data_IF_871770422093
#
_entry.id   IF_871770422093
#
_cell.length_a   1.000
_cell.length_b   1.000
_cell.length_c   1.000
_cell.angle_alpha   90.00
_cell.angle_beta   90.00
_cell.angle_gamma   90.00
#
_symmetry.space_group_name_H-M   'P 1'
#
loop_
_entity.id
_entity.type
_entity.pdbx_description
1 polymer ?
#
# COMPACT_ATOMS: atom_id res chain seq x y z
N UNK A 1 47.78 -18.99 -32.30
CA UNK A 1 47.72 -18.60 -30.82
C UNK A 1 46.99 -17.62 -30.04
N UNK A 2 46.27 -18.57 -28.88
CA UNK A 2 45.29 -17.48 -28.24
C UNK A 2 46.02 -15.85 -27.25
N UNK A 3 44.87 -15.19 -27.15
CA UNK A 3 44.69 -14.88 -25.96
C UNK A 3 44.10 -13.46 -26.14
N UNK A 4 42.81 -13.15 -25.74
CA UNK A 4 41.76 -13.62 -24.45
C UNK A 4 41.77 -12.21 -23.49
N UNK A 5 40.40 -11.83 -23.06
CA UNK A 5 39.91 -10.75 -22.29
C UNK A 5 38.69 -10.16 -23.04
N UNK A 6 37.76 -11.07 -22.24
CA UNK A 6 36.41 -10.39 -21.70
C UNK A 6 36.52 -9.46 -21.19
N UNK A 7 35.42 -8.03 -21.41
CA UNK A 7 34.81 -7.41 -20.39
C UNK A 7 33.16 -7.78 -20.18
N UNK A 8 32.74 -8.22 -19.21
CA UNK A 8 31.21 -8.53 -18.21
C UNK A 8 30.40 -7.70 -18.79
N UNK A 9 28.85 -8.21 -19.06
CA UNK A 9 27.80 -7.06 -19.31
C UNK A 9 27.36 -6.50 -18.11
N UNK A 10 27.15 -5.23 -18.41
CA UNK A 10 26.27 -4.15 -17.52
C UNK A 10 25.18 -4.87 -17.33
N UNK A 11 24.56 -5.14 -16.03
CA UNK A 11 23.17 -5.33 -15.65
C UNK A 11 21.83 -4.40 -16.35
N UNK A 12 21.23 -5.09 -17.53
CA UNK A 12 20.23 -4.17 -17.92
C UNK A 12 18.97 -4.57 -17.18
N UNK A 13 18.97 -4.34 -15.83
CA UNK A 13 17.79 -3.89 -14.89
C UNK A 13 16.90 -2.61 -14.99
N UNK A 14 16.44 -2.17 -16.06
CA UNK A 14 15.66 -0.88 -16.83
C UNK A 14 15.20 -0.69 -18.12
N UNK A 15 14.24 -1.74 -18.54
CA UNK A 15 14.00 -1.35 -19.96
C UNK A 15 12.57 -1.54 -19.59
N UNK A 16 12.13 -0.42 -20.06
CA UNK A 16 10.18 -0.27 -19.90
C UNK A 16 9.99 -1.08 -21.69
N UNK A 17 9.57 -2.68 -21.09
CA UNK A 17 9.13 -3.12 -23.01
C UNK A 17 8.41 -2.29 -23.66
N UNK A 18 8.69 -1.63 -24.69
CA UNK A 18 7.96 -0.93 -25.31
C UNK A 18 8.12 -2.26 -26.72
N UNK A 19 6.83 -2.63 -26.90
CA UNK A 19 6.66 -3.40 -28.38
C UNK A 19 6.51 -3.00 -29.00
N UNK A 20 7.82 -2.01 -30.27
CA UNK A 20 7.48 -1.84 -31.64
C UNK A 20 6.88 -2.89 -32.80
N UNK A 21 6.09 -3.23 -32.65
CA UNK A 21 5.42 -4.35 -33.57
C UNK A 21 4.79 -3.60 -34.35
N UNK A 22 5.36 -3.54 -35.73
CA UNK A 22 4.47 -3.12 -36.87
C UNK A 22 3.96 -4.09 -37.26
N UNK A 23 2.47 -4.26 -37.44
CA UNK A 23 1.36 -4.75 -37.79
C UNK A 23 -0.02 -5.09 -37.24
N UNK A 24 -0.36 -3.51 -36.87
CA UNK A 24 -1.83 -3.90 -36.31
C UNK A 24 -2.69 -4.01 -37.79
N UNK A 25 -3.12 -5.28 -38.35
CA UNK A 25 -4.70 -5.08 -39.43
C UNK A 25 -5.82 -5.72 -38.29
N UNK A 26 -6.61 -4.39 -38.33
CA UNK A 26 -7.72 -4.69 -37.27
C UNK A 26 -7.89 -4.89 -36.34
N UNK A 27 -6.99 -4.78 -35.66
CA UNK A 27 -6.91 -4.96 -33.91
C UNK A 27 -6.86 -4.01 -33.19
N UNK A 28 -8.28 -3.54 -32.66
CA UNK A 28 -9.37 -2.72 -31.75
C UNK A 28 -9.19 -3.76 -30.22
N UNK A 29 -9.98 -5.08 -30.46
CA UNK A 29 -10.41 -5.53 -29.54
C UNK A 29 -9.58 -6.91 -28.98
N UNK A 30 -8.51 -7.45 -29.51
CA UNK A 30 -7.83 -8.26 -28.70
C UNK A 30 -6.67 -7.48 -28.20
N UNK A 31 -5.92 -6.25 -28.76
CA UNK A 31 -5.40 -5.43 -27.69
C UNK A 31 -5.69 -4.79 -26.93
N UNK A 32 -7.05 -4.55 -26.44
CA UNK A 32 -7.62 -4.08 -25.24
C UNK A 32 -8.33 -4.88 -24.48
N UNK A 33 -8.40 -6.51 -24.91
CA UNK A 33 -8.83 -7.45 -24.09
C UNK A 33 -7.54 -7.68 -23.17
N UNK A 34 -6.33 -7.75 -24.06
CA UNK A 34 -5.23 -8.26 -23.66
C UNK A 34 -4.18 -7.11 -22.62
N UNK A 35 -4.36 -5.93 -22.86
CA UNK A 35 -4.23 -4.89 -21.73
C UNK A 35 -5.04 -5.22 -20.33
N UNK A 36 -6.58 -5.22 -20.77
CA UNK A 36 -7.15 -5.59 -19.53
C UNK A 36 -7.16 -6.70 -18.77
N UNK A 37 -6.38 -8.32 -19.09
CA UNK A 37 -6.47 -9.22 -18.69
C UNK A 37 -5.16 -8.86 -17.61
N UNK A 38 -4.08 -8.11 -18.03
CA UNK A 38 -2.91 -7.63 -17.37
C UNK A 38 -3.20 -6.56 -15.81
N UNK A 39 -4.47 -5.91 -16.58
CA UNK A 39 -4.87 -5.01 -15.36
C UNK A 39 -5.62 -5.99 -14.43
N UNK A 40 -6.27 -7.13 -14.87
CA UNK A 40 -7.02 -7.85 -13.86
C UNK A 40 -6.10 -8.51 -12.80
N UNK A 41 -4.81 -8.91 -13.36
CA UNK A 41 -3.65 -9.80 -12.40
C UNK A 41 -3.03 -8.71 -11.04
N UNK A 42 -3.79 -7.26 -11.26
CA UNK A 42 -3.15 -6.32 -10.08
C UNK A 42 -4.66 -5.75 -8.60
N UNK A 43 -5.65 -6.74 -9.06
CA UNK A 43 -6.63 -6.36 -8.10
C UNK A 43 -6.14 -6.33 -7.16
N UNK A 44 -6.56 -5.21 -6.18
CA UNK A 44 -6.46 -5.17 -4.36
C UNK A 44 -6.84 -7.18 -4.19
N UNK A 45 -6.36 -7.80 -3.31
CA UNK A 45 -6.89 -8.75 -2.81
C UNK A 45 -7.73 -8.39 -1.34
N UNK A 46 -9.01 -8.95 -1.46
CA UNK A 46 -10.00 -8.88 -0.65
C UNK A 46 -9.19 -9.05 0.92
N UNK A 47 -8.39 -9.88 1.39
CA UNK A 47 -8.02 -10.02 2.57
C UNK A 47 -6.99 -8.34 3.10
N UNK A 48 -6.68 -7.25 1.84
CA UNK A 48 -5.71 -6.21 1.83
C UNK A 48 -6.49 -5.33 2.58
N UNK A 49 -8.14 -5.47 2.57
CA UNK A 49 -9.49 -4.03 2.77
C UNK A 49 -9.12 -4.72 4.18
N UNK A 50 -9.15 -6.01 4.88
CA UNK A 50 -9.38 -6.95 6.00
C UNK A 50 -8.27 -6.32 6.93
N UNK A 51 -7.05 -6.25 6.54
CA UNK A 51 -5.66 -5.84 7.44
C UNK A 51 -5.92 -4.51 7.49
N UNK A 52 -6.28 -3.69 6.28
CA UNK A 52 -5.84 -2.29 6.37
C UNK A 52 -6.82 -2.02 7.24
N UNK A 53 -8.07 -2.41 7.55
CA UNK A 53 -9.11 -2.19 8.47
C UNK A 53 -8.72 -2.62 9.85
N UNK A 54 -8.30 -3.57 10.11
CA UNK A 54 -8.07 -4.35 11.33
C UNK A 54 -6.47 -3.79 12.33
N UNK A 55 -6.15 -2.99 11.32
CA UNK A 55 -4.39 -1.88 11.58
C UNK A 55 -5.19 -0.97 12.87
N UNK A 56 -6.29 0.58 12.30
CA UNK A 56 -6.78 0.80 13.31
C UNK A 56 -7.45 0.74 14.25
N UNK A 57 -8.37 -0.49 14.07
CA UNK A 57 -9.95 -0.91 14.86
C UNK A 57 -8.70 -1.63 15.93
N UNK A 58 -7.69 -3.00 15.87
CA UNK A 58 -7.14 -3.31 16.60
C UNK A 58 -6.22 -2.87 17.57
N UNK A 59 -5.58 -1.51 17.39
CA UNK A 59 -5.28 -0.37 18.31
C UNK A 59 -6.01 0.12 19.33
N UNK A 60 -7.48 0.57 18.38
CA UNK A 60 -8.36 1.24 19.48
C UNK A 60 -8.60 0.44 20.09
N UNK A 61 -9.43 -0.73 19.98
CA UNK A 61 -9.74 -2.16 20.51
C UNK A 61 -8.62 -2.36 22.07
N UNK A 62 -7.33 -1.98 21.92
CA UNK A 62 -6.50 -2.99 22.29
C UNK A 62 -6.28 -1.59 23.41
N UNK A 63 -6.18 -0.27 22.82
CA UNK A 63 -6.40 1.28 24.08
C UNK A 63 -7.48 0.90 24.90
N UNK A 64 -8.80 0.83 24.72
CA UNK A 64 -9.65 0.69 25.15
C UNK A 64 -9.61 -0.61 26.39
N UNK A 65 -9.53 -2.20 25.83
CA UNK A 65 -9.32 -3.03 26.64
C UNK A 65 -7.89 -2.92 27.98
N UNK A 66 -6.84 -2.70 27.62
CA UNK A 66 -5.53 -2.25 28.21
C UNK A 66 -6.33 -1.01 29.19
N UNK A 67 -6.81 -0.14 29.48
CA UNK A 67 -7.26 1.01 30.15
C UNK A 67 -8.32 0.20 31.01
N UNK A 68 -9.29 -0.54 30.50
CA UNK A 68 -10.34 -1.33 31.51
C UNK A 68 -9.95 -2.22 32.42
N UNK A 69 -8.63 -3.24 32.15
CA UNK A 69 -8.26 -3.73 33.19
C UNK A 69 -7.05 -2.86 34.08
N UNK A 70 -6.12 -2.29 33.50
CA UNK A 70 -5.29 -1.45 33.93
C UNK A 70 -5.89 -0.89 35.46
N UNK A 71 -5.21 -1.16 36.27
CA UNK A 71 -5.44 -0.69 37.85
C UNK A 71 -5.22 0.35 38.76
N UNK A 72 -4.08 1.27 37.80
CA UNK A 72 -3.61 2.65 38.51
C UNK A 72 -4.59 3.51 37.87
N UNK A 73 -4.56 4.93 38.26
CA UNK A 73 -4.94 6.21 37.45
C UNK A 73 -4.29 6.15 36.05
N UNK A 74 -4.90 6.72 35.20
CA UNK A 74 -4.23 6.54 33.56
C UNK A 74 -5.25 7.60 33.22
N UNK A 75 -4.62 9.09 32.57
CA UNK A 75 -5.14 9.82 32.10
C UNK A 75 -5.00 10.09 30.54
N UNK A 76 -5.87 9.75 29.79
CA UNK A 76 -5.90 9.44 27.98
C UNK A 76 -5.43 10.75 27.56
N UNK A 77 -5.73 12.12 28.31
CA UNK A 77 -5.79 13.18 27.71
C UNK A 77 -4.12 13.42 27.29
N UNK A 78 -3.64 13.31 28.55
CA UNK A 78 -1.83 13.55 28.93
C UNK A 78 -0.86 12.20 28.87
N UNK A 79 -1.57 11.05 28.74
CA UNK A 79 -0.33 10.16 28.76
C UNK A 79 -1.27 8.87 27.81
N UNK A 80 0.33 8.46 26.87
CA UNK A 80 0.43 8.17 25.93
C UNK A 80 -0.03 6.98 25.42
N UNK A 81 -0.77 6.09 24.47
CA UNK A 81 -0.69 4.73 24.31
C UNK A 81 0.88 3.97 24.77
N UNK A 82 1.89 4.24 24.42
CA UNK A 82 3.15 3.67 24.34
C UNK A 82 3.43 4.11 26.26
N UNK A 83 2.89 4.49 26.78
CA UNK A 83 2.87 4.80 28.25
C UNK A 83 1.97 3.95 28.92
N UNK A 84 1.03 3.31 28.10
CA UNK A 84 0.03 2.16 28.55
C UNK A 84 0.56 0.94 28.60
N UNK A 85 1.11 1.21 27.29
CA UNK A 85 1.89 -0.30 26.75
C UNK A 85 2.97 -0.90 27.78
N UNK A 86 3.69 0.06 28.45
CA UNK A 86 4.77 0.19 29.56
C UNK A 86 4.36 -0.01 31.27
N UNK A 87 2.75 -0.35 31.60
CA UNK A 87 2.67 -0.46 32.71
C UNK A 87 1.45 -1.36 32.85
N UNK A 88 2.11 -1.99 34.36
CA UNK A 88 1.13 -2.55 35.20
C UNK A 88 0.02 -3.77 34.43
N UNK A 89 -1.58 -4.37 34.84
CA UNK A 89 -1.87 -5.07 34.16
C UNK A 89 -2.50 -5.08 32.25
N UNK A 90 -2.46 -3.83 32.25
CA UNK A 90 -3.02 -3.53 31.03
C UNK A 90 -1.79 -3.30 30.12
N UNK A 91 -0.27 -3.71 30.23
CA UNK A 91 0.51 -3.77 29.33
C UNK A 91 0.72 -4.85 28.40
N UNK A 92 0.66 -5.66 28.55
CA UNK A 92 0.14 -7.12 27.14
C UNK A 92 -0.46 -6.61 26.83
N UNK A 93 -2.10 -6.16 26.85
CA UNK A 93 -2.74 -6.39 26.25
C UNK A 93 -2.49 -5.00 24.84
N UNK A 94 -2.01 -3.74 25.77
CA UNK A 94 -1.63 -2.56 24.71
C UNK A 94 -0.23 -2.91 23.70
N UNK A 95 0.67 -3.65 24.27
CA UNK A 95 1.61 -4.34 23.63
C UNK A 95 1.26 -5.23 22.36
N UNK A 96 0.19 -6.02 22.61
CA UNK A 96 -0.13 -6.98 21.61
C UNK A 96 -1.41 -6.23 20.78
N UNK A 97 -2.21 -5.20 20.70
CA UNK A 97 -2.47 -4.02 20.39
C UNK A 97 -1.33 -3.85 19.06
N UNK A 98 -0.27 -3.47 19.71
CA UNK A 98 0.98 -2.90 19.12
C UNK A 98 1.68 -3.69 18.04
N UNK A 99 1.55 -4.98 18.40
CA UNK A 99 2.50 -5.59 17.34
C UNK A 99 1.09 -5.98 16.62
N UNK A 100 0.20 -6.50 16.80
CA UNK A 100 -0.91 -6.61 15.49
C UNK A 100 -1.13 -5.68 14.90
N UNK A 101 -1.05 -4.72 15.17
CA UNK A 101 -1.87 -3.44 14.38
C UNK A 101 -0.87 -3.48 12.84
N UNK A 102 0.53 -3.55 14.12
CA UNK A 102 1.97 -3.52 13.13
C UNK A 102 1.96 -4.18 11.78
N UNK A 103 2.04 -5.39 12.31
CA UNK A 103 1.70 -6.77 11.45
C UNK A 103 0.70 -6.57 10.14
N UNK A 104 -0.43 -6.02 10.79
CA UNK A 104 -1.51 -5.57 9.90
C UNK A 104 -0.92 -4.65 8.94
N UNK A 105 -0.08 -3.87 9.21
CA UNK A 105 0.53 -2.45 8.09
C UNK A 105 1.29 -3.15 7.19
N UNK A 106 2.22 -4.27 7.77
CA UNK A 106 3.13 -5.08 6.85
C UNK A 106 2.20 -5.85 5.99
N UNK A 107 1.48 -6.46 6.22
CA UNK A 107 0.46 -7.31 5.24
C UNK A 107 -0.12 -6.49 4.43
N UNK A 108 -0.53 -5.39 5.18
CA UNK A 108 -1.24 -3.90 3.74
C UNK A 108 -0.43 -3.79 2.94
N UNK A 109 1.10 -3.57 3.26
CA UNK A 109 1.83 -3.36 2.16
C UNK A 109 2.40 -4.32 1.31
N UNK A 110 2.08 -5.30 1.20
CA UNK A 110 2.28 -6.87 0.61
C UNK A 110 0.66 -6.63 -0.15
N UNK A 111 -0.28 -6.74 0.13
CA UNK A 111 -1.66 -6.48 -0.36
C UNK A 111 -2.04 -5.13 -1.82
N UNK A 112 -1.01 -3.93 -1.10
CA UNK A 112 -1.23 -2.89 -1.84
C UNK A 112 -0.70 -2.57 -3.26
N UNK A 113 -0.98 -3.37 -4.43
CA UNK A 113 -0.43 -3.11 -5.83
C UNK A 113 -0.66 -2.55 -6.47
N UNK A 114 -1.91 -1.57 -5.99
CA UNK A 114 -2.20 -0.63 -6.93
C UNK A 114 -1.49 0.55 -6.55
N UNK A 115 -0.30 0.79 -5.85
CA UNK A 115 0.03 1.66 -5.35
C UNK A 115 1.80 1.90 -5.89
N UNK A 116 2.12 2.36 -5.58
CA UNK A 116 3.86 2.59 -6.23
C UNK A 116 4.36 1.78 -5.12
N UNK A 117 5.68 1.18 -5.34
CA UNK A 117 6.22 0.51 -4.62
C UNK A 117 7.24 1.08 -3.36
N UNK A 118 7.32 2.24 -3.82
CA UNK A 118 8.01 3.34 -2.97
C UNK A 118 6.88 3.38 -1.51
N UNK A 119 5.38 3.83 -1.75
CA UNK A 119 4.73 4.03 -0.63
C UNK A 119 4.48 2.53 0.42
N UNK A 120 4.70 1.31 -0.80
CA UNK A 120 4.61 0.06 0.39
C UNK A 120 5.56 -0.39 0.99
N UNK A 121 7.14 0.15 0.25
CA UNK A 121 7.96 0.17 1.47
C UNK A 121 8.50 1.30 2.47
N UNK A 122 8.04 2.39 2.21
CA UNK A 122 7.39 3.57 3.40
C UNK A 122 6.40 2.46 4.48
N UNK A 123 5.33 1.79 4.19
CA UNK A 123 3.79 1.15 4.81
C UNK A 123 4.88 -0.20 5.86
N UNK A 124 5.78 -0.53 5.08
CA UNK A 124 6.19 -1.64 5.52
C UNK A 124 7.51 -1.41 6.62
N UNK A 125 8.04 -0.22 6.20
CA UNK A 125 8.84 0.37 7.38
C UNK A 125 8.38 0.95 8.05
N UNK A 126 7.47 1.33 8.50
CA UNK A 126 5.87 1.88 9.25
C UNK A 126 5.48 1.11 10.23
N UNK A 127 5.22 -0.02 9.54
CA UNK A 127 5.05 -1.35 10.22
C UNK A 127 6.05 -2.09 11.32
N UNK A 128 7.05 -2.28 10.80
CA UNK A 128 8.44 -2.46 11.57
C UNK A 128 9.03 -1.18 12.68
N UNK A 129 8.13 -0.27 12.49
CA UNK A 129 9.01 0.50 13.63
C UNK A 129 7.82 0.49 14.48
N UNK A 130 6.61 0.23 13.81
CA UNK A 130 5.73 -0.54 15.08
C UNK A 130 5.91 -1.36 16.10
N UNK A 131 6.54 -2.31 15.29
CA UNK A 131 7.08 -3.91 16.14
C UNK A 131 8.19 -3.45 17.04
N UNK A 132 8.77 -2.73 16.70
CA UNK A 132 10.38 -1.48 17.26
C UNK A 132 9.82 -0.96 18.65
N UNK A 133 8.72 -0.08 18.63
CA UNK A 133 7.93 0.15 19.62
C UNK A 133 7.14 -0.74 20.42
N UNK A 134 6.81 -1.41 20.50
CA UNK A 134 6.26 -2.83 21.10
C UNK A 134 7.60 -3.71 22.09
N UNK A 135 8.68 -3.82 21.29
CA UNK A 135 9.96 -4.42 21.26
C UNK A 135 10.55 -3.68 22.83
N UNK A 136 10.64 -2.19 22.47
CA UNK A 136 11.19 -1.41 23.35
C UNK A 136 9.99 -0.40 23.68
N UNK A 137 9.60 -1.27 25.38
CA UNK A 137 8.91 -0.03 26.24
C UNK A 137 9.73 1.17 26.68
N UNK A 138 8.96 2.08 26.56
CA UNK A 138 8.93 3.47 26.64
C UNK A 138 9.29 4.20 28.30
N UNK A 139 8.83 3.23 29.32
CA UNK A 139 9.05 2.90 30.95
C UNK A 139 10.55 1.86 31.15
N UNK A 140 10.98 1.63 30.44
CA UNK A 140 12.47 1.19 30.70
C UNK A 140 13.50 2.24 30.32
N UNK A 141 14.36 2.95 31.25
CA UNK A 141 15.15 4.02 30.55
C UNK A 141 15.92 3.91 29.58
N UNK A 142 16.61 2.98 29.61
CA UNK A 142 17.76 2.55 28.61
C UNK A 142 17.21 2.41 27.68
N UNK A 143 15.83 1.89 26.77
CA UNK A 143 14.98 2.30 25.43
C UNK A 143 14.30 3.17 25.53
N UNK A 144 14.67 4.25 26.15
CA UNK A 144 13.72 5.87 25.70
C UNK A 144 13.90 5.84 24.11
N UNK A 145 15.44 6.41 24.28
CA UNK A 145 15.59 6.55 22.65
C UNK A 145 15.64 5.79 21.36
N UNK A 146 15.63 4.87 21.90
CA UNK A 146 15.32 3.65 20.39
C UNK A 146 13.53 3.65 20.67
N UNK A 147 12.98 3.54 21.60
CA UNK A 147 11.38 3.82 21.14
C UNK A 147 11.07 5.13 20.79
N UNK A 148 11.86 6.21 20.93
CA UNK A 148 11.97 7.23 20.21
C UNK A 148 11.75 7.42 19.06
N UNK A 149 12.95 6.97 18.72
CA UNK A 149 13.31 6.52 17.51
C UNK A 149 12.38 5.95 16.57
N UNK A 150 12.03 4.98 17.20
CA UNK A 150 10.94 4.16 16.10
C UNK A 150 9.92 4.86 16.08
N UNK A 151 9.18 5.25 17.14
CA UNK A 151 7.79 6.10 17.11
C UNK A 151 8.40 6.57 16.20
N UNK A 152 9.01 8.04 15.63
CA UNK A 152 9.08 9.06 15.29
C UNK A 152 9.46 9.07 13.93
N UNK A 153 10.24 7.49 13.79
CA UNK A 153 10.62 6.76 12.02
C UNK A 153 8.84 6.53 11.77
N UNK A 154 8.52 5.87 12.75
CA UNK A 154 6.82 4.91 11.69
C UNK A 154 5.84 5.93 11.77
N UNK A 155 5.92 6.93 12.38
CA UNK A 155 4.75 8.43 12.32
C UNK A 155 5.19 9.08 10.89
N UNK A 156 6.79 9.10 10.73
CA UNK A 156 7.41 9.67 9.37
C UNK A 156 6.89 9.14 8.31
N UNK A 157 7.18 7.82 8.60
CA UNK A 157 7.12 6.93 7.50
C UNK A 157 5.73 7.02 6.93
N UNK A 158 4.83 6.88 7.56
CA UNK A 158 3.71 7.06 7.80
C UNK A 158 2.82 8.12 7.44
N UNK A 159 3.18 9.23 7.39
CA UNK A 159 2.82 10.77 6.79
C UNK A 159 3.60 11.10 5.67
N UNK A 160 4.33 10.07 5.16
CA UNK A 160 4.76 10.06 3.52
C UNK A 160 4.03 8.76 2.72
N UNK A 161 3.58 8.22 3.16
CA UNK A 161 2.80 7.43 2.43
C UNK A 161 1.97 7.72 1.69
N UNK A 162 1.35 8.97 1.54
CA UNK A 162 0.48 9.60 0.91
C UNK A 162 0.96 10.27 -0.45
N UNK A 163 1.97 11.03 -0.39
CA UNK A 163 2.82 11.54 -1.23
C UNK A 163 3.91 10.71 -2.17
N UNK A 164 3.96 9.50 -1.37
CA UNK A 164 5.49 8.48 -2.20
C UNK A 164 4.47 7.46 -3.05
N UNK A 165 2.71 7.47 -2.82
CA UNK A 165 1.65 6.54 -3.56
C UNK A 165 1.01 7.62 -4.60
N UNK A 166 1.41 9.04 -4.87
CA UNK A 166 1.00 9.95 -5.62
C UNK A 166 0.95 9.28 -7.26
N UNK A 167 -0.18 9.68 -7.97
CA UNK A 167 -0.06 9.49 -9.25
C UNK A 167 -0.83 10.28 -10.50
N UNK A 168 -0.24 10.47 -11.38
CA UNK A 168 -0.85 11.84 -12.05
C UNK A 168 -1.76 10.59 -13.15
N UNK A 169 -1.76 9.35 -13.48
CA UNK A 169 -2.16 9.17 -14.85
C UNK A 169 -3.91 8.97 -14.25
N UNK A 170 -4.67 9.13 -15.49
CA UNK A 170 -5.83 9.29 -15.55
C UNK A 170 -6.79 8.02 -14.93
N UNK A 171 -6.37 6.67 -15.04
CA UNK A 171 -7.24 5.97 -14.32
C UNK A 171 -6.57 5.85 -13.12
N UNK A 172 -5.82 6.71 -12.12
CA UNK A 172 -5.69 7.04 -10.83
C UNK A 172 -6.49 7.24 -9.81
N UNK A 173 -6.94 6.33 -8.81
CA UNK A 173 -8.18 6.72 -7.76
C UNK A 173 -7.73 8.18 -7.39
N UNK A 174 -8.86 9.11 -7.14
CA UNK A 174 -8.77 9.97 -6.57
C UNK A 174 -7.72 10.52 -5.42
N UNK A 175 -7.80 9.39 -4.40
CA UNK A 175 -7.30 9.86 -2.90
C UNK A 175 -5.36 9.80 -3.67
N UNK A 176 -5.41 9.21 -4.99
CA UNK A 176 -3.53 9.26 -5.00
C UNK A 176 -3.55 10.26 -6.01
N UNK A 177 -4.78 11.09 -6.67
CA UNK A 177 -4.17 12.31 -7.22
C UNK A 177 -3.45 13.16 -6.62
N UNK A 178 -2.73 14.41 -7.22
CA UNK A 178 -1.39 14.80 -6.67
C UNK A 178 -2.03 15.71 -5.26
N UNK A 179 -3.18 16.49 -5.64
CA UNK A 179 -3.88 17.44 -4.63
C UNK A 179 -4.25 16.43 -3.60
N UNK A 180 -4.98 15.26 -3.18
CA UNK A 180 -5.15 14.90 -2.44
C UNK A 180 -4.21 14.08 -1.36
N UNK A 181 -3.37 13.84 -2.24
CA UNK A 181 -2.08 13.05 -1.70
C UNK A 181 -1.28 14.26 -1.13
N UNK A 182 -1.26 15.22 -1.37
CA UNK A 182 -0.41 16.58 -0.78
C UNK A 182 -1.10 16.97 0.43
N UNK A 183 -2.85 17.22 -0.09
CA UNK A 183 -3.58 17.75 1.57
C UNK A 183 -2.95 16.89 2.80
N UNK A 184 -3.39 15.48 2.02
CA UNK A 184 -2.99 14.21 3.12
C UNK A 184 -2.00 14.04 3.89
N UNK A 185 -0.74 14.00 3.03
CA UNK A 185 0.37 14.68 3.31
C UNK A 185 0.78 15.77 4.47
N UNK A 186 0.65 17.14 4.14
CA UNK A 186 0.07 17.86 5.09
C UNK A 186 -0.64 17.79 6.63
N UNK A 187 -1.60 17.25 6.41
CA UNK A 187 -2.61 17.23 7.20
C UNK A 187 -1.91 16.06 8.35
N UNK A 188 -1.27 14.53 7.99
CA UNK A 188 -0.84 13.73 8.80
C UNK A 188 0.55 14.35 9.44
N UNK A 189 1.63 15.26 8.91
CA UNK A 189 2.47 15.99 8.88
C UNK A 189 2.44 17.05 10.38
N UNK A 190 0.87 17.88 10.12
CA UNK A 190 0.87 18.53 10.89
C UNK A 190 0.44 18.18 12.33
N UNK A 191 -0.80 16.50 12.19
CA UNK A 191 -0.76 15.52 13.39
C UNK A 191 0.56 15.46 14.46
N UNK A 192 1.69 14.94 13.08
CA UNK A 192 2.61 14.46 13.60
C UNK A 192 3.54 15.87 13.98
N UNK A 193 3.61 16.73 14.02
CA UNK A 193 4.31 17.91 14.75
C UNK A 193 3.00 18.39 15.62
N UNK A 194 2.43 18.17 15.91
CA UNK A 194 1.37 18.21 16.96
C UNK A 194 1.82 17.62 18.09
N UNK A 195 1.65 16.23 17.84
CA UNK A 195 3.24 14.95 18.61
C UNK A 195 3.92 15.69 19.20
N UNK A 196 4.97 16.00 18.25
CA UNK A 196 6.39 16.93 18.49
C UNK A 196 5.97 17.45 19.95
N UNK A 197 5.38 18.80 19.04
CA UNK A 197 5.27 19.92 19.80
C UNK A 197 4.98 19.71 21.57
N UNK A 198 3.50 18.72 21.67
CA UNK A 198 2.95 18.23 22.97
C UNK A 198 4.33 17.14 23.60
N UNK A 199 4.88 16.94 23.04
CA UNK A 199 6.27 16.17 23.94
C UNK A 199 6.91 17.07 24.74
N UNK A 200 6.95 18.25 23.77
CA UNK A 200 8.09 19.15 24.33
C UNK A 200 7.77 20.13 25.11
N UNK A 201 6.25 20.19 25.15
CA UNK A 201 5.60 21.82 25.84
C UNK A 201 4.03 21.63 26.59
N UNK A 202 3.18 20.03 25.92
CA UNK A 202 1.95 19.72 26.27
C UNK A 202 1.50 19.13 27.25
N UNK A 203 0.25 19.56 27.52
CA UNK A 203 -0.35 18.26 28.45
C UNK A 203 -1.21 17.79 27.78
N UNK A 204 -1.47 17.83 26.37
CA UNK A 204 -2.44 16.61 25.64
C UNK A 204 -1.72 16.05 24.77
N UNK A 205 -0.45 15.79 25.00
CA UNK A 205 0.35 14.71 24.61
C UNK A 205 -0.48 12.69 24.19
N UNK A 206 -0.76 12.49 25.05
CA UNK A 206 -2.14 11.59 25.07
C UNK A 206 -2.93 11.44 24.08
N UNK A 207 -3.38 12.40 23.97
CA UNK A 207 -4.83 12.90 22.52
C UNK A 207 -3.72 13.00 21.53
N UNK A 208 -3.29 13.63 21.08
CA UNK A 208 -2.10 14.40 19.89
C UNK A 208 -2.02 12.63 19.58
N UNK A 209 -1.26 12.07 20.55
CA UNK A 209 -0.68 10.52 19.64
C UNK A 209 -1.57 9.92 19.56
N UNK A 210 -2.75 9.72 19.65
CA UNK A 210 -4.22 8.61 19.32
C UNK A 210 -4.82 9.41 18.42
N UNK A 211 -5.08 10.38 18.16
CA UNK A 211 -5.37 10.98 17.17
C UNK A 211 -4.86 10.78 15.68
N UNK A 212 -3.21 10.90 16.18
CA UNK A 212 -2.20 10.78 14.95
C UNK A 212 -2.27 9.19 14.41
N UNK A 213 -2.28 8.58 15.51
CA UNK A 213 -1.57 7.09 15.44
C UNK A 213 -2.92 6.46 14.55
N UNK A 214 -4.03 6.89 14.99
CA UNK A 214 -5.53 6.66 14.24
C UNK A 214 -5.48 6.94 12.86
N UNK A 215 -5.39 8.40 12.67
CA UNK A 215 -5.38 8.61 11.28
C UNK A 215 -4.13 8.03 10.31
N UNK A 216 -3.41 7.82 11.13
CA UNK A 216 -1.97 7.25 9.91
C UNK A 216 -2.41 6.06 9.66
N UNK A 217 -2.76 5.18 10.35
CA UNK A 217 -3.13 3.87 10.76
C UNK A 217 -4.58 3.73 9.79
N UNK A 218 -5.76 4.51 9.82
CA UNK A 218 -6.46 4.60 8.87
C UNK A 218 -6.46 5.03 7.54
N UNK A 219 -5.33 5.73 6.97
CA UNK A 219 -5.13 6.04 5.52
C UNK A 219 -4.95 5.33 4.39
N UNK A 220 -4.28 4.11 4.95
CA UNK A 220 -3.85 2.48 4.32
C UNK A 220 -5.46 2.41 3.49
N UNK A 221 -6.72 2.14 4.73
CA UNK A 221 -7.49 1.62 4.61
C UNK A 221 -8.69 2.75 3.34
N UNK A 222 -8.62 3.97 3.48
CA UNK A 222 -8.83 4.98 2.99
C UNK A 222 -8.29 4.82 1.28
N UNK A 223 -6.94 4.80 1.17
CA UNK A 223 -6.50 4.35 -0.26
C UNK A 223 -7.31 2.73 -0.90
N UNK A 224 -7.63 1.46 0.11
CA UNK A 224 -7.69 0.63 -0.43
C UNK A 224 -9.08 0.76 -0.94
N UNK A 225 -9.72 1.62 -0.15
CA UNK A 225 -11.71 1.68 -0.45
C UNK A 225 -11.76 2.47 -1.53
N UNK A 226 -10.98 3.72 -1.81
CA UNK A 226 -10.63 4.40 -2.89
C UNK A 226 -10.48 3.72 -4.38
N UNK A 227 -9.64 2.59 -4.18
CA UNK A 227 -8.96 1.99 -5.63
C UNK A 227 -10.30 1.23 -5.56
N UNK A 228 -10.64 0.07 -4.72
CA UNK A 228 -11.44 -1.01 -5.23
C UNK A 228 -13.04 -0.27 -6.39
N UNK A 229 -13.20 1.26 -5.40
CA UNK A 229 -13.76 1.99 -5.96
C UNK A 229 -14.12 2.40 -7.05
N UNK A 230 -12.72 2.71 -7.49
CA UNK A 230 -12.40 2.74 -9.15
C UNK A 230 -12.56 1.78 -9.76
N UNK A 231 -12.04 0.35 -9.21
CA UNK A 231 -12.06 -0.56 -10.19
C UNK A 231 -13.16 -1.19 -10.54
N UNK A 232 -14.29 -1.15 -9.70
CA UNK A 232 -15.66 -1.25 -9.46
C UNK A 232 -16.00 -0.36 -10.71
N UNK A 233 -16.18 0.86 -10.86
CA UNK A 233 -16.62 1.72 -12.03
C UNK A 233 -15.74 1.42 -12.98
N UNK A 234 -14.74 1.00 -13.33
CA UNK A 234 -14.19 1.40 -14.65
C UNK A 234 -14.54 -1.03 -15.08
N UNK A 235 -14.95 -2.14 -14.02
CA UNK A 235 -14.62 -2.94 -14.43
C UNK A 235 -16.29 -3.51 -15.36
N UNK A 236 -17.63 -2.73 -13.96
CA UNK A 236 -19.08 -2.94 -14.73
C UNK A 236 -19.91 -2.50 -15.56
N UNK A 237 -18.79 -1.57 -16.80
CA UNK A 237 -19.78 -0.97 -17.79
C UNK A 237 -19.07 -2.44 -18.99
N UNK A 238 -17.92 -2.52 -18.65
CA UNK A 238 -17.02 -3.85 -19.55
C UNK A 238 -17.47 -4.96 -19.49
N UNK A 239 -18.44 -5.73 -18.30
CA UNK A 239 -18.98 -6.68 -17.94
C UNK A 239 -20.29 -6.41 -18.67
N UNK A 240 -20.82 -5.82 -18.37
CA UNK A 240 -22.26 -5.46 -19.27
C UNK A 240 -21.92 -5.13 -20.96
N UNK A 241 -20.67 -4.71 -21.42
CA UNK A 241 -20.77 -5.06 -22.85
C UNK A 241 -20.43 -6.31 -23.16
N UNK A 242 -19.76 -6.75 -22.05
CA UNK A 242 -19.16 -8.57 -22.86
C UNK A 242 -20.76 -9.24 -22.78
N UNK A 243 -21.37 -9.20 -21.69
CA UNK A 243 -22.75 -10.09 -21.92
C UNK A 243 -23.98 -9.64 -22.61
N UNK A 244 -23.57 -8.42 -22.92
CA UNK A 244 -24.33 -8.21 -24.50
C UNK A 244 -23.83 -8.37 -25.28
N UNK A 245 -22.61 -8.95 -25.74
CA UNK A 245 -21.78 -9.49 -26.74
C UNK A 245 -22.39 -10.39 -27.34
N UNK A 246 -23.76 -10.51 -28.51
CA UNK A 246 -24.00 -11.68 -29.13
C UNK A 246 -22.79 -11.98 -30.00
N UNK A 247 -21.88 -13.23 -29.93
CA UNK A 247 -21.27 -13.20 -31.25
C UNK A 247 -21.82 -13.48 -32.44
N UNK A 248 -21.12 -12.86 -33.38
CA UNK A 248 -21.78 -13.16 -34.68
C UNK A 248 -21.62 -14.92 -35.35
N UNK A 249 -22.61 -15.25 -35.54
CA UNK A 249 -22.57 -16.93 -35.61
C UNK A 249 -21.24 -16.50 -36.60
N UNK A 250 -20.51 -17.37 -36.39
CA UNK A 250 -19.48 -17.71 -37.77
C UNK A 250 -20.15 -18.48 -39.05
N UNK A 251 -20.10 -17.41 -39.94
CA UNK A 251 -20.18 -18.09 -41.10
C UNK A 251 -19.18 -19.15 -41.92
N UNK A 252 -19.54 -20.24 -41.55
CA UNK A 252 -18.83 -21.44 -41.65
C UNK A 252 -18.09 -22.30 -42.93
N UNK A 253 -17.34 -20.65 -43.19
CA UNK A 253 -17.06 -20.78 -44.72
C UNK A 253 -15.48 -20.38 -44.53
N UNK A 254 -15.05 -19.69 -43.44
CA UNK A 254 -13.30 -19.09 -43.81
C UNK A 254 -12.63 -19.63 -42.58
N UNK A 255 -11.90 -20.36 -42.86
CA UNK A 255 -9.97 -20.38 -41.46
C UNK A 255 -10.31 -21.81 -41.11
N UNK A 256 -10.32 -22.85 -41.21
CA UNK A 256 -9.75 -24.14 -41.16
C UNK A 256 -8.01 -23.80 -42.24
N UNK A 257 -7.83 -23.66 -41.25
CA UNK A 257 -6.17 -23.62 -41.64
C UNK A 257 -5.33 -23.27 -39.98
N UNK A 258 -4.83 -24.34 -39.90
CA UNK A 258 -3.57 -24.97 -39.01
C UNK A 258 -2.33 -23.94 -39.35
N UNK A 259 -2.03 -22.76 -38.72
CA UNK A 259 -0.89 -22.62 -39.20
C UNK A 259 0.27 -23.62 -38.83
N UNK A 260 0.83 -24.50 -39.27
CA UNK A 260 1.95 -25.06 -38.90
C UNK A 260 3.37 -24.16 -39.00
N UNK A 261 4.16 -23.97 -37.99
CA UNK A 261 5.60 -23.39 -38.13
C UNK A 261 6.56 -23.74 -38.64
N UNK A 262 6.56 -22.93 -40.67
CA UNK A 262 8.06 -23.83 -41.44
C UNK A 262 7.32 -24.14 -42.43
N UNK A 263 7.05 -22.67 -43.58
CA UNK A 263 7.59 -22.63 -44.85
C UNK A 263 8.03 -21.20 -44.92
N UNK A 264 9.53 -21.45 -45.19
CA UNK A 264 10.37 -19.80 -45.87
C UNK A 264 9.84 -19.66 -47.17
N UNK A 265 9.12 -18.60 -48.12
CA UNK A 265 9.01 -19.02 -49.25
C UNK A 265 9.05 -16.67 -49.72
N UNK A 266 10.40 -16.91 -49.89
CA UNK A 266 11.16 -16.02 -51.14
C UNK A 266 10.15 -14.77 -51.55
N UNK A 267 10.53 -13.86 -51.41
CA UNK A 267 10.48 -12.20 -51.95
C UNK A 267 10.47 -12.73 -53.77
N UNK A 268 9.68 -11.77 -54.40
CA UNK A 268 9.68 -11.54 -55.54
C UNK A 268 10.44 -10.06 -55.64
N UNK A 269 11.14 -9.87 -56.16
CA UNK A 269 11.79 -8.70 -57.17
C UNK A 269 10.56 -7.37 -57.33
N UNK A 270 10.62 -6.29 -57.41
CA UNK A 270 12.20 -5.49 -58.08
C UNK A 270 12.35 -3.66 -57.11
#
# INVERSE_FOLDING_TARGET
MRTGGEPWPKSSWSQPFWCHGSGCGAGTTECRVVLVVIEQGCRTAGWTLVTAAAAPVVLVGAAILARAVLTTSYDSWSETLSVLAGRGSGQGIMTAGFVLSAACQIATAMGLRVVRLSARIALAIAGCCGLAVAAFPVTVSANESTHLLAAGGGLIALALVPILGMSSAAATPLVCRPRCALTATLVLCVLVLWVYYEARHGVFLGLAERLTAVTELAWPLVVVVCARRAEQAITRPLTAAVTGYVPATPDSALCRTRMTLGDRLSAPAA
#
